data_IF_112995525127
#
_entry.id   IF_112995525127
#
_cell.length_a   1.000
_cell.length_b   1.000
_cell.length_c   1.000
_cell.angle_alpha   90.00
_cell.angle_beta   90.00
_cell.angle_gamma   90.00
#
_symmetry.space_group_name_H-M   'P 1'
#
loop_
_entity.id
_entity.type
_entity.pdbx_description
1 polymer ?
#
# COMPACT_ATOMS: atom_id res chain seq x y z
N UNK A 1 1.58 19.60 13.60
CA UNK A 1 2.16 19.50 12.01
C UNK A 1 1.36 18.47 10.95
N UNK A 2 -0.36 18.90 10.84
CA UNK A 2 -0.97 18.13 10.44
C UNK A 2 -0.95 18.60 9.09
N UNK A 3 -0.78 19.78 8.70
CA UNK A 3 -0.83 20.30 6.97
C UNK A 3 0.68 19.57 6.40
N UNK A 4 1.69 19.77 7.02
CA UNK A 4 2.91 18.90 6.12
C UNK A 4 2.73 17.09 6.09
N UNK A 5 2.13 16.52 7.09
CA UNK A 5 1.68 15.72 7.16
C UNK A 5 0.52 14.86 5.70
N UNK A 6 -0.20 15.82 5.30
CA UNK A 6 -1.05 15.71 4.51
C UNK A 6 -1.16 16.49 3.00
N UNK A 7 0.45 17.17 3.02
CA UNK A 7 0.51 17.65 1.62
C UNK A 7 1.58 16.23 0.83
N UNK A 8 1.02 16.62 -0.34
CA UNK A 8 1.05 15.78 -1.52
C UNK A 8 0.56 14.13 -1.46
N UNK A 9 -0.48 14.12 -0.46
CA UNK A 9 -1.34 13.11 -0.29
C UNK A 9 -2.06 12.51 -1.53
N UNK A 10 -2.51 13.68 -2.32
CA UNK A 10 -3.21 12.83 -3.12
C UNK A 10 -2.36 12.09 -4.45
N UNK A 11 -1.48 13.10 -4.80
CA UNK A 11 -0.37 12.16 -5.71
C UNK A 11 0.51 11.18 -4.90
N UNK A 12 0.28 11.08 -4.00
CA UNK A 12 0.67 9.23 -3.15
C UNK A 12 -0.23 8.46 -3.38
N UNK A 13 -1.35 8.93 -3.26
CA UNK A 13 -2.53 7.93 -3.86
C UNK A 13 -3.00 7.64 -5.04
N UNK A 14 -2.63 8.25 -5.96
CA UNK A 14 -2.61 8.33 -7.11
C UNK A 14 -1.36 7.04 -7.64
N UNK A 15 0.27 7.55 -7.31
CA UNK A 15 0.68 6.90 -7.18
C UNK A 15 0.43 5.37 -6.86
N UNK A 16 0.52 5.04 -6.37
CA UNK A 16 -0.12 3.90 -5.01
C UNK A 16 -1.55 3.10 -6.04
N UNK A 17 -1.98 3.90 -6.70
CA UNK A 17 -3.16 3.00 -7.40
C UNK A 17 -2.56 2.88 -9.11
N UNK A 18 -1.46 3.30 -9.27
CA UNK A 18 -1.14 2.96 -10.37
C UNK A 18 0.21 1.49 -10.35
N UNK A 19 0.67 1.63 -8.99
CA UNK A 19 1.54 0.42 -8.79
C UNK A 19 0.27 -1.19 -8.47
N UNK A 20 -0.85 -0.52 -7.77
CA UNK A 20 -1.79 -1.36 -7.71
C UNK A 20 -2.43 -2.41 -9.27
N UNK A 21 -2.61 -1.08 -10.15
CA UNK A 21 -2.70 -1.25 -11.40
C UNK A 21 -2.13 -2.44 -12.38
N UNK A 22 -0.62 -2.20 -12.18
CA UNK A 22 0.03 -2.40 -12.59
C UNK A 22 0.91 -4.14 -11.94
N UNK A 23 0.69 -4.08 -11.30
CA UNK A 23 0.61 -5.42 -10.56
C UNK A 23 -0.42 -6.60 -10.94
N UNK A 24 -1.57 -5.79 -11.28
CA UNK A 24 -2.67 -6.49 -11.60
C UNK A 24 -3.42 -7.14 -12.78
N UNK A 25 -3.02 -5.42 -13.54
CA UNK A 25 -3.67 -5.83 -15.44
C UNK A 25 -3.08 -6.72 -15.95
N UNK A 26 -1.19 -6.51 -16.40
CA UNK A 26 -0.65 -7.07 -16.66
C UNK A 26 -0.61 -8.88 -16.38
N UNK A 27 -1.42 -9.21 -14.97
CA UNK A 27 -0.90 -10.56 -14.62
C UNK A 27 -2.64 -11.65 -15.27
N UNK A 28 -3.47 -10.36 -15.44
CA UNK A 28 -4.53 -10.48 -16.12
C UNK A 28 -4.97 -10.70 -17.31
N UNK A 29 -4.59 -10.12 -17.95
CA UNK A 29 -5.04 -9.84 -19.53
C UNK A 29 -3.20 -10.26 -20.49
N UNK A 30 -2.15 -10.33 -19.86
CA UNK A 30 -1.09 -10.77 -20.57
C UNK A 30 -0.59 -9.87 -21.96
N UNK A 31 -0.78 -8.73 -21.68
CA UNK A 31 -0.94 -7.58 -22.82
C UNK A 31 0.77 -8.32 -23.37
N UNK A 32 0.79 -8.04 -24.89
CA UNK A 32 1.83 -8.46 -25.53
C UNK A 32 2.82 -7.42 -26.05
N UNK A 33 2.34 -5.86 -25.29
CA UNK A 33 3.35 -4.91 -24.72
C UNK A 33 3.06 -4.40 -23.58
N UNK A 34 3.94 -4.47 -22.96
CA UNK A 34 4.17 -4.50 -21.42
C UNK A 34 4.11 -3.16 -21.27
N UNK A 35 5.23 -2.25 -22.25
CA UNK A 35 5.24 -0.74 -22.12
C UNK A 35 4.56 0.32 -22.57
N UNK A 36 3.56 -0.18 -23.12
CA UNK A 36 2.87 0.94 -23.83
C UNK A 36 1.94 0.59 -23.24
N UNK A 37 1.31 -0.49 -22.86
CA UNK A 37 0.10 -0.82 -21.43
C UNK A 37 0.28 -0.53 -19.85
N UNK A 38 1.69 -0.48 -19.65
CA UNK A 38 1.79 0.35 -18.47
C UNK A 38 1.91 2.04 -18.70
N UNK A 39 2.40 2.65 -19.59
CA UNK A 39 2.26 3.74 -19.75
C UNK A 39 0.72 4.14 -20.06
N UNK A 40 -0.48 3.64 -20.74
CA UNK A 40 -1.81 3.97 -20.23
C UNK A 40 -1.99 3.55 -18.95
N UNK A 41 -2.07 3.01 -18.05
CA UNK A 41 -2.47 2.02 -17.09
C UNK A 41 -1.58 3.96 -16.47
N UNK A 42 -0.68 4.27 -15.87
CA UNK A 42 -0.20 5.41 -15.66
C UNK A 42 -1.08 6.75 -15.67
N UNK A 43 -1.29 6.75 -17.17
CA UNK A 43 -2.38 8.02 -17.37
C UNK A 43 -4.07 8.09 -16.94
N UNK A 44 -3.99 6.66 -16.68
CA UNK A 44 -5.38 6.29 -16.12
C UNK A 44 -5.62 6.52 -14.49
N UNK A 45 -4.55 6.22 -13.58
CA UNK A 45 -3.92 6.26 -12.60
C UNK A 45 -3.50 7.52 -11.94
N UNK A 46 -2.52 7.99 -12.50
CA UNK A 46 -1.84 9.30 -11.99
C UNK A 46 -2.13 10.83 -12.83
N UNK A 47 -2.32 11.85 -11.65
CA UNK A 47 -2.18 13.02 -11.97
C UNK A 47 -1.30 13.57 -13.07
N UNK A 48 -0.20 13.17 -12.95
CA UNK A 48 1.12 13.86 -13.59
C UNK A 48 1.12 12.59 -14.76
N UNK A 49 1.63 13.54 -15.67
CA UNK A 49 1.76 13.10 -17.19
C UNK A 49 2.71 12.23 -17.30
N UNK A 50 2.84 11.15 -17.44
CA UNK A 50 4.47 9.99 -17.73
C UNK A 50 5.61 10.73 -18.33
N UNK A 51 6.31 10.27 -18.01
CA UNK A 51 7.91 10.91 -18.94
C UNK A 51 7.59 10.11 -19.91
N UNK A 52 8.57 10.25 -21.14
CA UNK A 52 8.82 9.97 -22.21
C UNK A 52 8.89 8.06 -21.82
N UNK A 53 8.80 7.28 -23.46
CA UNK A 53 9.38 5.48 -23.36
C UNK A 53 10.12 5.28 -21.98
N UNK A 54 9.14 4.21 -21.44
CA UNK A 54 10.03 3.70 -20.04
C UNK A 54 9.93 2.08 -19.94
N UNK A 55 10.72 1.88 -19.17
CA UNK A 55 10.97 0.37 -19.16
C UNK A 55 10.21 0.33 -17.87
N UNK A 56 9.47 0.37 -16.88
CA UNK A 56 8.96 1.06 -15.26
C UNK A 56 8.77 -0.60 -14.72
N UNK A 57 8.73 -1.95 -15.77
CA UNK A 57 8.59 -3.28 -15.36
C UNK A 57 9.80 -3.62 -14.71
N UNK A 58 10.97 -3.45 -15.25
CA UNK A 58 12.56 -3.88 -15.38
C UNK A 58 12.70 -2.85 -14.01
N UNK A 59 12.34 -2.24 -13.39
CA UNK A 59 12.54 -1.40 -11.99
C UNK A 59 12.00 -1.84 -10.86
N UNK A 60 10.44 -2.25 -11.16
CA UNK A 60 9.34 -3.06 -10.03
C UNK A 60 9.36 -3.71 -9.87
N UNK A 61 10.55 -3.97 -9.25
CA UNK A 61 10.75 -5.70 -7.94
C UNK A 61 9.07 -6.12 -7.51
N UNK A 62 8.03 -5.47 -7.23
CA UNK A 62 6.74 -5.77 -7.19
C UNK A 62 6.36 -7.00 -8.02
N UNK A 63 6.38 -6.92 -9.28
CA UNK A 63 5.72 -7.69 -10.26
C UNK A 63 6.45 -9.13 -9.70
N UNK A 64 7.74 -9.39 -9.34
CA UNK A 64 8.21 -10.98 -8.97
C UNK A 64 8.20 -10.93 -7.67
N UNK A 65 8.22 -10.08 -6.65
CA UNK A 65 7.74 -10.63 -5.14
C UNK A 65 6.26 -10.93 -4.72
N UNK A 66 5.28 -9.74 -5.49
CA UNK A 66 4.80 -9.83 -4.73
C UNK A 66 3.37 -9.96 -6.14
N UNK A 67 3.83 -10.44 -7.48
CA UNK A 67 2.59 -11.06 -8.49
C UNK A 67 1.60 -10.15 -8.49
N UNK A 68 0.77 -10.36 -8.58
CA UNK A 68 -0.71 -9.42 -8.54
C UNK A 68 -1.17 -9.02 -7.33
N UNK A 69 -0.46 -9.23 -6.02
CA UNK A 69 -0.84 -9.01 -4.95
C UNK A 69 -0.81 -7.36 -4.04
N UNK A 70 0.27 -6.58 -4.91
CA UNK A 70 0.31 -5.06 -4.45
C UNK A 70 -0.81 -4.42 -3.65
N UNK A 71 -1.80 -4.61 -4.53
CA UNK A 71 -3.35 -4.31 -4.03
C UNK A 71 -2.94 -4.34 -2.63
N UNK A 72 -2.64 -5.51 -1.72
CA UNK A 72 -2.94 -5.68 -0.54
C UNK A 72 -2.60 -5.00 0.60
N UNK A 73 -0.94 -4.04 -0.27
CA UNK A 73 -0.60 -3.15 0.99
C UNK A 73 -1.38 -1.96 1.39
N UNK A 74 -2.16 -1.59 0.18
CA UNK A 74 -3.00 -0.45 0.17
C UNK A 74 -3.92 -0.68 0.97
N UNK A 75 -4.89 -2.17 0.91
CA UNK A 75 -5.62 -2.40 1.68
C UNK A 75 -5.34 -2.79 3.23
N UNK A 76 -3.99 -3.31 3.77
CA UNK A 76 -3.61 -3.07 5.11
C UNK A 76 -3.51 -1.91 5.70
N UNK A 77 -2.65 -1.00 4.65
CA UNK A 77 -3.03 0.60 5.34
C UNK A 77 -4.06 0.82 5.47
N UNK A 78 -5.46 0.72 4.76
CA UNK A 78 -6.74 1.05 5.41
C UNK A 78 -7.49 0.75 6.27
N UNK A 79 -7.32 -0.79 6.55
CA UNK A 79 -7.34 -1.61 8.14
C UNK A 79 -6.95 -0.81 9.05
N UNK A 80 -5.21 -0.65 8.39
CA UNK A 80 -4.22 0.25 9.66
C UNK A 80 -5.39 1.18 10.31
N UNK A 81 -5.23 2.55 9.26
CA UNK A 81 -6.01 3.94 9.81
C UNK A 81 -7.29 3.76 10.34
N UNK A 82 -8.13 2.82 9.95
CA UNK A 82 -9.27 2.90 10.84
C UNK A 82 -9.03 1.85 12.22
N UNK A 83 -8.37 0.86 11.87
CA UNK A 83 -8.02 0.96 13.86
C UNK A 83 -7.24 1.88 14.87
N UNK A 84 -6.61 2.71 14.25
CA UNK A 84 -5.98 3.85 14.68
C UNK A 84 -7.04 4.86 14.95
N UNK A 85 -8.29 4.51 14.59
CA UNK A 85 -9.54 5.73 14.79
C UNK A 85 -9.76 4.97 16.27
N UNK A 86 -9.78 4.02 17.15
CA UNK A 86 -10.03 3.44 18.05
C UNK A 86 -9.03 4.13 19.10
N UNK A 87 -7.89 4.53 19.06
CA UNK A 87 -7.23 6.23 20.07
C UNK A 87 -7.78 7.06 19.59
N UNK A 88 -8.32 7.38 20.77
CA UNK A 88 -8.50 9.15 20.77
C UNK A 88 -7.87 10.11 20.27
N UNK A 89 -7.81 11.34 19.50
CA UNK A 89 -6.87 12.29 19.28
C UNK A 89 -5.86 12.49 20.23
N UNK A 90 -5.03 12.05 20.34
CA UNK A 90 -3.17 12.79 20.80
C UNK A 90 -3.48 11.29 21.77
N UNK A 91 -4.08 10.45 22.00
CA UNK A 91 -4.39 9.50 23.11
C UNK A 91 -3.80 7.87 22.04
N UNK A 92 -2.74 7.81 21.39
CA UNK A 92 -2.09 7.00 21.27
C UNK A 92 -1.18 5.99 22.06
N UNK A 93 -0.82 6.51 23.14
CA UNK A 93 -0.59 5.96 24.41
C UNK A 93 -1.44 5.52 24.95
N UNK A 94 -3.00 5.33 25.30
CA UNK A 94 -3.79 4.17 26.12
C UNK A 94 -3.78 3.25 26.31
N UNK A 95 -3.47 3.05 27.15
CA UNK A 95 -2.99 1.34 27.81
C UNK A 95 -3.64 0.38 27.70
N UNK A 96 -5.15 1.37 27.70
CA UNK A 96 -6.51 -0.13 28.02
C UNK A 96 -6.86 -0.14 26.01
N UNK A 97 -7.11 0.80 25.71
CA UNK A 97 -6.95 0.56 23.74
C UNK A 97 -5.90 -0.23 23.18
N UNK A 98 -4.32 -0.01 23.75
CA UNK A 98 -3.53 -0.99 22.90
C UNK A 98 -3.64 -2.34 23.91
N UNK A 99 -3.90 -2.91 24.79
CA UNK A 99 -4.23 -4.02 25.87
C UNK A 99 -5.57 -4.51 25.02
N UNK A 100 -6.23 -4.23 24.71
CA UNK A 100 -7.34 -4.46 24.00
C UNK A 100 -7.32 -5.07 22.60
N UNK A 101 -6.56 -3.55 22.31
CA UNK A 101 -5.95 -4.31 20.15
C UNK A 101 -5.13 -5.06 20.44
N UNK A 102 -4.15 -5.50 21.66
CA UNK A 102 -3.51 -6.81 21.24
C UNK A 102 -4.37 -8.45 21.53
N UNK A 103 -5.20 -7.83 22.82
CA UNK A 103 -5.70 -9.30 22.34
C UNK A 103 -6.54 -9.46 21.37
N UNK A 104 -7.15 -8.95 20.38
CA UNK A 104 -7.73 -8.78 19.51
C UNK A 104 -7.27 -9.09 18.26
N UNK A 105 -6.20 -8.85 18.11
CA UNK A 105 -5.34 -8.58 17.01
C UNK A 105 -3.95 -9.48 16.52
N UNK A 106 -3.42 -9.59 17.70
CA UNK A 106 -2.23 -10.48 17.73
C UNK A 106 -2.13 -12.23 17.95
N UNK A 107 -1.92 -12.44 17.56
CA UNK A 107 -1.75 -14.57 18.28
C UNK A 107 -1.50 -14.21 19.62
N UNK A 108 -1.91 -15.36 20.19
CA UNK A 108 -0.97 -15.25 21.75
C UNK A 108 0.04 -15.82 21.38
N UNK A 109 0.92 -15.28 22.20
CA UNK A 109 2.44 -15.18 22.09
C UNK A 109 2.53 -16.58 22.67
N UNK A 110 3.72 -17.37 21.47
CA UNK A 110 4.05 -18.48 21.50
C UNK A 110 4.74 -18.93 22.50
N UNK A 111 4.42 -19.68 23.64
CA UNK A 111 4.82 -20.10 25.20
C UNK A 111 6.67 -20.15 24.76
N UNK A 112 7.04 -20.81 23.71
CA UNK A 112 8.25 -21.59 22.80
C UNK A 112 9.31 -20.27 22.85
N UNK A 113 8.97 -19.34 22.29
CA UNK A 113 9.88 -18.16 22.16
C UNK A 113 10.41 -17.75 23.18
N UNK A 114 11.47 -17.54 23.80
CA UNK A 114 12.33 -16.92 24.51
C UNK A 114 12.14 -15.67 24.09
N UNK A 115 11.51 -14.94 25.31
CA UNK A 115 12.04 -13.03 25.60
C UNK A 115 13.26 -12.81 25.97
N UNK A 116 13.80 -12.14 24.63
CA UNK A 116 15.32 -11.40 24.75
C UNK A 116 14.65 -10.52 25.54
#
# INVERSE_FOLDING_TARGET
MVAADRFGTAITVCARRYHATVSHVPHRDRPPDFDTTLRELRRKSDVLEPPGPQHFQASFRHLTLYTSWYRTQVWSRGIAKELLTAFGPGEVFAADVARRHRGQILPPADPRTPRT
#
